data_IF_280275957730
#
_entry.id   IF_280275957730
#
_cell.length_a   1.000
_cell.length_b   1.000
_cell.length_c   1.000
_cell.angle_alpha   90.00
_cell.angle_beta   90.00
_cell.angle_gamma   90.00
#
_symmetry.space_group_name_H-M   'P 1'
#
loop_
_entity.id
_entity.type
_entity.pdbx_description
1 polymer ?
#
# COMPACT_ATOMS: atom_id res chain seq x y z
N UNK A 1 -29.69 13.84 -67.75
CA UNK A 1 -28.91 12.73 -67.26
C UNK A 1 -28.33 13.55 -66.05
N UNK A 2 -28.60 13.10 -64.91
CA UNK A 2 -28.87 13.55 -63.50
C UNK A 2 -27.99 12.16 -62.64
N UNK A 3 -26.55 13.13 -62.74
CA UNK A 3 -25.76 12.52 -62.29
C UNK A 3 -26.01 11.92 -60.37
N UNK A 4 -26.70 11.49 -59.72
CA UNK A 4 -26.77 11.30 -58.34
C UNK A 4 -25.25 11.18 -57.51
N UNK A 5 -25.05 11.83 -56.83
CA UNK A 5 -23.63 12.06 -56.27
C UNK A 5 -23.54 11.01 -54.96
N UNK A 6 -22.92 9.95 -55.37
CA UNK A 6 -23.14 8.70 -53.93
C UNK A 6 -21.89 8.96 -53.36
N UNK A 7 -21.03 10.24 -53.35
CA UNK A 7 -19.92 10.09 -52.13
C UNK A 7 -20.67 10.34 -50.77
N UNK A 8 -21.58 10.90 -50.43
CA UNK A 8 -22.13 11.35 -48.99
C UNK A 8 -22.63 9.94 -48.19
N UNK A 9 -23.26 9.18 -49.02
CA UNK A 9 -23.75 7.96 -48.26
C UNK A 9 -23.05 7.04 -47.41
N UNK A 10 -21.26 7.18 -48.37
CA UNK A 10 -20.76 6.48 -47.40
C UNK A 10 -20.07 6.72 -46.14
N UNK A 11 -19.85 8.10 -46.43
CA UNK A 11 -19.63 9.18 -44.95
C UNK A 11 -20.07 8.76 -43.68
N UNK A 12 -21.71 9.09 -44.22
CA UNK A 12 -22.59 8.83 -43.22
C UNK A 12 -22.78 7.39 -42.12
N UNK A 13 -22.19 6.37 -42.97
CA UNK A 13 -22.44 5.09 -42.21
C UNK A 13 -21.45 4.73 -41.68
N UNK A 14 -20.41 5.14 -42.22
CA UNK A 14 -19.05 4.96 -41.53
C UNK A 14 -18.82 5.53 -40.03
N UNK A 15 -19.30 6.93 -40.01
CA UNK A 15 -19.25 7.60 -38.28
C UNK A 15 -20.19 6.85 -37.45
N UNK A 16 -21.52 6.34 -38.17
CA UNK A 16 -22.44 6.13 -37.36
C UNK A 16 -22.14 4.98 -36.55
N UNK A 17 -21.58 3.86 -37.44
CA UNK A 17 -20.58 2.48 -36.61
C UNK A 17 -19.40 3.22 -35.86
N UNK A 18 -18.76 3.80 -35.88
CA UNK A 18 -17.50 4.38 -34.89
C UNK A 18 -18.61 4.64 -33.49
N UNK A 19 -19.51 5.75 -33.69
CA UNK A 19 -19.83 6.44 -32.47
C UNK A 19 -20.19 4.97 -31.90
N UNK A 20 -21.33 4.21 -32.83
CA UNK A 20 -21.80 2.98 -31.75
C UNK A 20 -20.90 2.11 -31.79
N UNK A 21 -19.26 1.73 -32.08
CA UNK A 21 -18.61 1.27 -31.61
C UNK A 21 -17.79 2.01 -30.03
N UNK A 22 -17.91 2.79 -30.45
CA UNK A 22 -17.31 4.27 -28.93
C UNK A 22 -18.04 3.96 -27.96
N UNK A 23 -19.88 4.13 -28.17
CA UNK A 23 -20.71 3.75 -27.37
C UNK A 23 -20.77 2.60 -26.38
N UNK A 24 -20.20 1.40 -27.73
CA UNK A 24 -20.53 0.53 -26.74
C UNK A 24 -19.41 -0.16 -25.83
N UNK A 25 -18.35 0.53 -26.35
CA UNK A 25 -16.92 0.47 -25.45
C UNK A 25 -17.18 0.85 -24.16
N UNK A 26 -18.04 2.38 -24.34
CA UNK A 26 -18.66 2.94 -23.00
C UNK A 26 -19.16 2.96 -21.94
N UNK A 27 -20.07 1.68 -22.86
CA UNK A 27 -20.91 1.05 -22.01
C UNK A 27 -21.05 -0.49 -21.25
N UNK A 28 -19.45 -1.14 -21.31
CA UNK A 28 -19.89 -1.66 -20.37
C UNK A 28 -19.25 -1.84 -18.64
N UNK A 29 -20.66 -1.95 -18.26
CA UNK A 29 -20.48 -1.88 -16.66
C UNK A 29 -19.41 -3.06 -16.25
N UNK A 30 -18.71 -2.59 -15.72
CA UNK A 30 -18.14 -3.23 -14.71
C UNK A 30 -18.59 -3.76 -14.12
N UNK A 31 -19.13 -5.21 -14.07
CA UNK A 31 -19.40 -6.49 -13.15
C UNK A 31 -18.62 -6.58 -11.98
N UNK A 32 -19.64 -6.46 -10.41
CA UNK A 32 -19.30 -6.60 -9.20
C UNK A 32 -19.18 -8.40 -9.27
N UNK A 33 -17.85 -8.65 -9.21
CA UNK A 33 -17.79 -10.22 -9.13
C UNK A 33 -17.37 -10.60 -7.97
N UNK A 34 -18.08 -11.62 -6.86
CA UNK A 34 -17.46 -11.98 -5.56
C UNK A 34 -16.96 -13.33 -5.58
N UNK A 35 -15.98 -13.38 -4.96
CA UNK A 35 -15.86 -14.92 -4.49
C UNK A 35 -16.36 -15.81 -3.92
N UNK A 36 -16.82 -16.96 -4.03
CA UNK A 36 -18.26 -17.52 -3.98
C UNK A 36 -17.41 -18.49 -2.49
N UNK A 37 -15.97 -18.57 -2.12
CA UNK A 37 -15.75 -19.11 -1.24
C UNK A 37 -14.39 -19.45 -1.06
N UNK A 38 -13.77 -19.99 0.00
CA UNK A 38 -12.66 -19.86 0.63
C UNK A 38 -11.51 -21.09 -0.63
N UNK A 39 -10.70 -20.41 -1.24
CA UNK A 39 -9.65 -20.71 -1.92
C UNK A 39 -9.07 -22.02 -1.41
N UNK A 40 -9.42 -23.17 -2.18
CA UNK A 40 -8.92 -24.89 -1.55
C UNK A 40 -7.53 -25.37 -2.48
N UNK A 41 -6.35 -25.60 -2.15
CA UNK A 41 -5.32 -26.42 -3.54
C UNK A 41 -4.53 -25.76 -3.67
N UNK A 42 -5.11 -25.77 -4.95
CA UNK A 42 -4.02 -24.44 -6.31
C UNK A 42 -5.20 -24.17 -7.14
N UNK A 43 -6.39 -23.65 -6.29
CA UNK A 43 -7.10 -22.29 -6.74
C UNK A 43 -6.44 -20.98 -6.85
N UNK A 44 -6.66 -20.02 -7.56
CA UNK A 44 -6.00 -18.74 -7.53
C UNK A 44 -7.22 -17.68 -8.12
N UNK A 45 -6.79 -16.51 -8.43
CA UNK A 45 -7.69 -15.65 -9.00
C UNK A 45 -8.16 -15.96 -10.20
N UNK A 46 -7.12 -16.89 -11.07
CA UNK A 46 -7.44 -17.42 -12.75
C UNK A 46 -8.19 -18.27 -12.57
N UNK A 47 -8.62 -19.29 -11.47
CA UNK A 47 -9.74 -20.53 -11.59
C UNK A 47 -11.59 -19.92 -11.80
N UNK A 48 -11.86 -20.30 -12.58
CA UNK A 48 -13.17 -19.28 -13.49
C UNK A 48 -14.10 -19.88 -12.23
N UNK A 49 -14.63 -21.20 -11.81
CA UNK A 49 -15.55 -21.63 -10.52
C UNK A 49 -14.98 -21.08 -9.43
N UNK A 50 -14.43 -19.70 -8.91
CA UNK A 50 -14.16 -19.25 -8.32
C UNK A 50 -15.10 -18.40 -7.80
N UNK A 51 -15.39 -17.23 -9.14
CA UNK A 51 -15.99 -16.25 -9.21
C UNK A 51 -17.68 -16.35 -9.32
N UNK A 52 -18.48 -15.00 -9.15
CA UNK A 52 -19.44 -15.16 -8.97
C UNK A 52 -20.21 -15.41 -10.73
N UNK A 53 -19.04 -15.21 -11.49
CA UNK A 53 -19.77 -14.97 -12.90
C UNK A 53 -19.06 -16.30 -13.80
N UNK A 54 -18.76 -17.49 -12.69
CA UNK A 54 -17.89 -18.55 -13.37
C UNK A 54 -16.92 -18.24 -14.45
N UNK A 55 -16.58 -17.19 -14.35
CA UNK A 55 -15.47 -17.36 -15.50
C UNK A 55 -13.99 -16.55 -14.89
N UNK A 56 -12.96 -16.57 -15.33
CA UNK A 56 -11.74 -16.59 -14.27
C UNK A 56 -11.18 -14.69 -14.12
N UNK A 57 -10.86 -14.70 -13.23
CA UNK A 57 -10.77 -13.28 -13.33
C UNK A 57 -10.34 -12.49 -14.73
N UNK A 58 -10.99 -11.39 -15.06
CA UNK A 58 -10.64 -10.69 -16.16
C UNK A 58 -10.59 -9.01 -15.97
N UNK A 59 -10.31 -8.17 -17.13
CA UNK A 59 -10.50 -6.70 -17.22
C UNK A 59 -11.67 -6.16 -17.58
N UNK A 60 -11.96 -5.63 -16.87
CA UNK A 60 -13.25 -4.40 -17.14
C UNK A 60 -14.35 -5.07 -16.02
N UNK A 61 -13.97 -5.95 -15.22
CA UNK A 61 -14.73 -6.36 -14.00
C UNK A 61 -14.06 -5.59 -12.47
N UNK A 62 -14.76 -5.64 -11.20
CA UNK A 62 -14.41 -5.32 -10.29
C UNK A 62 -14.17 -6.49 -9.12
N UNK A 63 -13.53 -6.99 -8.86
CA UNK A 63 -13.99 -7.87 -7.96
C UNK A 63 -13.48 -8.30 -6.30
N UNK A 64 -14.34 -9.00 -5.66
CA UNK A 64 -14.23 -8.55 -4.24
C UNK A 64 -14.31 -10.04 -3.54
N UNK A 65 -13.74 -10.01 -2.34
CA UNK A 65 -13.08 -11.34 -1.78
C UNK A 65 -14.28 -11.95 -0.94
N UNK A 66 -15.09 -10.61 0.04
CA UNK A 66 -16.29 -10.76 0.12
C UNK A 66 -16.01 -12.08 1.75
N UNK A 67 -15.14 -11.43 2.65
CA UNK A 67 -14.48 -12.17 3.46
C UNK A 67 -13.74 -13.50 3.56
N UNK A 68 -13.79 -14.00 2.00
CA UNK A 68 -13.32 -15.33 1.91
C UNK A 68 -11.73 -14.77 1.56
N UNK A 69 -10.76 -15.99 1.49
CA UNK A 69 -9.10 -16.13 1.10
C UNK A 69 -9.17 -16.05 -0.09
N UNK A 70 -8.76 -15.12 -1.04
CA UNK A 70 -8.14 -15.62 -2.09
C UNK A 70 -6.27 -15.77 -1.93
N UNK A 71 -6.34 -16.34 -3.19
CA UNK A 71 -4.74 -16.33 -3.52
C UNK A 71 -4.08 -15.88 -4.69
N UNK A 72 -2.85 -16.00 -4.78
CA UNK A 72 -2.52 -15.28 -5.79
C UNK A 72 -2.05 -17.05 -6.64
N UNK A 73 -1.45 -17.42 -7.67
CA UNK A 73 -1.10 -18.63 -8.10
C UNK A 73 0.27 -18.64 -7.78
N UNK A 74 0.13 -19.87 -7.14
CA UNK A 74 0.98 -20.63 -6.53
C UNK A 74 2.63 -21.02 -8.07
N UNK A 75 3.42 -20.16 -8.02
CA UNK A 75 4.65 -20.41 -8.61
C UNK A 75 5.91 -20.39 -7.45
N UNK A 76 5.79 -21.60 -6.75
CA UNK A 76 6.57 -21.69 -5.59
C UNK A 76 7.74 -21.30 -5.84
N UNK A 77 8.65 -21.21 -6.52
CA UNK A 77 10.15 -20.84 -6.94
C UNK A 77 10.21 -19.70 -8.11
N UNK A 78 9.29 -19.14 -8.83
CA UNK A 78 8.99 -18.47 -10.02
C UNK A 78 9.48 -16.95 -9.42
N UNK A 79 10.73 -16.21 -9.96
CA UNK A 79 10.16 -14.49 -9.89
C UNK A 79 9.52 -14.24 -11.13
N UNK A 80 8.79 -15.02 -11.68
CA UNK A 80 7.76 -14.33 -12.85
C UNK A 80 6.90 -13.58 -12.20
N UNK A 81 6.64 -12.03 -12.23
CA UNK A 81 5.45 -11.39 -11.53
C UNK A 81 4.35 -11.88 -12.09
N UNK A 82 2.89 -12.38 -10.85
CA UNK A 82 1.66 -12.71 -11.28
C UNK A 82 1.03 -10.95 -10.95
N UNK A 83 0.54 -10.98 -12.38
CA UNK A 83 -0.57 -9.75 -12.57
C UNK A 83 -2.18 -9.98 -12.39
N UNK A 84 -2.57 -9.02 -11.62
CA UNK A 84 -4.24 -9.47 -10.89
C UNK A 84 -4.75 -8.95 -12.38
N UNK A 85 -5.48 -9.30 -13.15
CA UNK A 85 -6.28 -8.86 -14.35
C UNK A 85 -6.89 -7.88 -14.28
N UNK A 86 -8.08 -8.76 -13.12
CA UNK A 86 -9.04 -7.63 -12.91
C UNK A 86 -8.72 -6.20 -12.94
N UNK A 87 -10.32 -5.35 -13.15
CA UNK A 87 -10.09 -3.97 -13.34
C UNK A 87 -9.76 -3.40 -11.71
N UNK A 88 -10.29 -3.98 -10.41
CA UNK A 88 -9.64 -3.86 -9.33
C UNK A 88 -10.31 -4.79 -8.37
N UNK A 89 -9.25 -4.47 -7.37
CA UNK A 89 -9.48 -6.25 -6.42
C UNK A 89 -9.76 -5.37 -5.34
N UNK A 90 -10.80 -5.39 -4.43
CA UNK A 90 -11.29 -5.24 -2.82
C UNK A 90 -11.22 -6.47 -1.95
N UNK A 91 -9.92 -6.67 -1.37
CA UNK A 91 -10.07 -8.00 -0.04
C UNK A 91 -10.78 -6.92 1.25
N UNK A 92 -11.91 -7.23 1.38
CA UNK A 92 -12.43 -6.62 2.45
C UNK A 92 -13.39 -7.96 3.39
N UNK A 93 -13.70 -8.33 4.67
CA UNK A 93 -14.41 -9.07 5.69
C UNK A 93 -15.69 -9.35 4.77
N UNK A 94 -16.41 -9.92 5.19
CA UNK A 94 -17.37 -10.40 5.46
C UNK A 94 -18.58 -10.16 6.25
N UNK A 95 -19.90 -10.82 6.38
CA UNK A 95 -20.91 -10.94 7.09
C UNK A 95 -20.24 -11.37 8.39
N UNK A 96 -20.51 -10.85 9.86
CA UNK A 96 -20.00 -11.64 11.08
C UNK A 96 -18.24 -10.95 11.50
N UNK A 97 -17.82 -10.07 10.55
CA UNK A 97 -16.47 -9.43 11.26
C UNK A 97 -15.02 -10.07 11.17
N UNK A 98 -15.02 -11.24 9.89
CA UNK A 98 -14.08 -12.19 9.59
C UNK A 98 -13.45 -11.47 8.52
N UNK A 99 -12.08 -11.05 8.21
CA UNK A 99 -11.18 -10.64 7.81
C UNK A 99 -11.00 -11.06 6.11
N UNK A 100 -11.45 -10.38 5.20
CA UNK A 100 -11.22 -11.05 3.92
C UNK A 100 -9.57 -11.11 4.03
N UNK A 101 -9.19 -12.10 3.02
CA UNK A 101 -7.52 -12.57 2.87
C UNK A 101 -7.26 -12.82 1.31
N UNK A 102 -6.14 -11.87 1.42
CA UNK A 102 -5.02 -12.08 0.42
C UNK A 102 -3.94 -12.62 0.84
N UNK A 103 -3.72 -13.67 0.07
CA UNK A 103 -2.77 -14.45 0.41
C UNK A 103 -1.69 -14.41 -1.03
N UNK A 104 -0.35 -14.04 -0.80
CA UNK A 104 0.80 -14.07 -1.75
C UNK A 104 1.57 -15.50 -1.77
N UNK A 105 0.67 -16.16 -2.32
CA UNK A 105 1.61 -17.38 -3.40
C UNK A 105 3.27 -17.10 -3.98
N UNK A 106 2.93 -16.30 -4.88
CA UNK A 106 4.05 -15.77 -5.83
C UNK A 106 4.95 -14.60 -4.92
N UNK A 107 5.89 -15.04 -5.42
CA UNK A 107 7.41 -13.83 -4.96
C UNK A 107 7.19 -12.23 -5.05
N UNK A 108 6.76 -12.52 -6.61
CA UNK A 108 6.35 -10.78 -6.90
C UNK A 108 4.43 -11.08 -7.32
N UNK A 109 3.92 -10.29 -7.15
CA UNK A 109 2.36 -9.85 -7.29
C UNK A 109 2.35 -8.24 -7.79
N UNK A 110 1.81 -7.75 -8.98
CA UNK A 110 1.33 -6.70 -9.03
C UNK A 110 0.09 -6.47 -9.36
N UNK A 111 -0.45 -5.58 -8.40
CA UNK A 111 -1.99 -5.32 -8.75
C UNK A 111 -2.67 -3.82 -8.88
N UNK A 112 -3.10 -2.82 -9.70
CA UNK A 112 -3.24 -2.13 -10.58
C UNK A 112 -4.09 -0.76 -8.95
N UNK A 113 -6.00 -1.22 -9.32
CA UNK A 113 -6.27 -1.00 -7.87
C UNK A 113 -7.03 -2.12 -7.01
N UNK A 114 -6.25 -1.93 -5.81
CA UNK A 114 -6.35 -2.73 -4.53
C UNK A 114 -6.68 -1.53 -3.42
N UNK A 115 -8.13 -1.64 -3.01
CA UNK A 115 -8.85 -1.77 -1.85
C UNK A 115 -8.85 -2.81 -0.52
N UNK A 116 -8.23 -2.19 0.49
CA UNK A 116 -8.29 -2.73 1.61
C UNK A 116 -9.05 -2.56 2.43
N UNK A 117 -10.20 -3.11 2.86
CA UNK A 117 -11.13 -2.93 3.48
C UNK A 117 -10.65 -3.22 5.44
N UNK A 118 -11.53 -4.21 5.80
CA UNK A 118 -11.46 -5.26 7.33
C UNK A 118 -10.32 -6.54 6.38
N UNK A 119 -9.22 -6.69 6.38
CA UNK A 119 -8.60 -7.44 5.14
C UNK A 119 -7.07 -7.88 5.97
N UNK A 120 -7.08 -8.84 5.35
CA UNK A 120 -5.16 -9.36 6.05
C UNK A 120 -4.47 -9.67 4.56
N UNK A 121 -3.51 -9.43 4.73
CA UNK A 121 -2.60 -8.85 3.06
C UNK A 121 -1.46 -10.57 4.05
N UNK A 122 -1.53 -11.78 3.22
CA UNK A 122 0.20 -12.44 4.01
C UNK A 122 0.77 -12.70 3.08
N UNK A 123 1.64 -12.74 3.11
CA UNK A 123 3.17 -13.79 2.60
C UNK A 123 2.24 -15.03 2.83
N UNK A 124 2.89 -16.12 1.79
CA UNK A 124 2.71 -17.81 2.04
C UNK A 124 3.88 -18.11 0.98
N UNK A 125 4.54 -17.70 0.36
CA UNK A 125 5.29 -18.22 -0.59
C UNK A 125 5.92 -19.27 -0.75
N UNK A 126 6.06 -20.33 -0.68
CA UNK A 126 6.80 -21.64 -0.53
C UNK A 126 7.07 -21.82 0.71
N UNK A 127 7.16 -22.88 0.73
CA UNK A 127 7.80 -23.57 1.94
C UNK A 127 9.41 -23.10 3.01
N UNK A 128 10.23 -22.35 2.15
CA UNK A 128 11.78 -21.70 2.61
C UNK A 128 11.67 -20.48 2.33
N UNK A 129 12.19 -19.51 2.92
CA UNK A 129 12.75 -18.43 2.87
C UNK A 129 12.40 -17.19 2.13
N UNK A 130 11.09 -16.89 1.39
CA UNK A 130 10.49 -16.11 0.56
C UNK A 130 10.28 -15.13 1.15
N UNK A 131 10.93 -13.95 0.72
CA UNK A 131 10.37 -12.30 0.59
C UNK A 131 9.37 -12.38 -1.03
N UNK A 132 8.03 -11.88 0.16
CA UNK A 132 6.94 -11.85 -1.17
C UNK A 132 6.97 -9.91 -1.20
N UNK A 133 7.05 -9.58 -2.87
CA UNK A 133 6.95 -8.17 -2.75
C UNK A 133 5.82 -8.19 -3.39
N UNK A 134 4.77 -7.19 -2.87
CA UNK A 134 3.30 -6.52 -3.56
C UNK A 134 3.21 -4.89 -4.09
N UNK A 135 3.37 -5.06 -5.69
CA UNK A 135 3.09 -3.71 -6.29
C UNK A 135 2.03 -3.32 -6.35
N UNK A 136 1.76 -2.03 -6.47
CA UNK A 136 0.22 -1.50 -6.55
C UNK A 136 0.40 -0.05 -6.89
N UNK A 137 -0.69 -0.10 -7.93
CA UNK A 137 -0.53 1.54 -8.94
C UNK A 137 -1.39 2.25 -7.90
N UNK A 138 -2.94 1.54 -7.24
CA UNK A 138 -3.53 2.35 -6.38
C UNK A 138 -4.18 1.32 -5.29
N UNK A 139 -3.17 1.62 -4.19
CA UNK A 139 -3.62 1.15 -2.88
C UNK A 139 -4.97 2.52 -2.33
N UNK A 140 -6.18 1.82 -2.26
CA UNK A 140 -6.94 2.10 -1.06
C UNK A 140 -6.90 1.66 0.18
N UNK A 141 -6.70 2.24 1.43
CA UNK A 141 -6.78 2.14 2.55
C UNK A 141 -8.62 2.27 2.92
N UNK A 142 -9.94 1.85 2.82
CA UNK A 142 -11.48 2.10 3.25
C UNK A 142 -11.43 2.79 4.86
N UNK A 143 -12.32 3.72 4.67
CA UNK A 143 -12.27 4.86 5.80
C UNK A 143 -13.02 3.58 7.29
N UNK A 144 -12.05 4.05 7.86
CA UNK A 144 -12.50 3.45 9.31
C UNK A 144 -12.74 1.75 9.08
N UNK A 145 -11.50 1.17 8.38
CA UNK A 145 -11.14 -0.11 7.99
C UNK A 145 -9.57 -0.17 8.47
N UNK A 146 -9.65 -1.35 9.20
CA UNK A 146 -7.83 -1.95 8.95
C UNK A 146 -8.10 -2.78 8.33
N UNK A 147 -6.62 -2.64 7.04
CA UNK A 147 -6.16 -3.62 6.90
C UNK A 147 -4.78 -3.83 7.37
N UNK A 148 -4.76 -5.46 7.98
CA UNK A 148 -3.18 -6.09 8.48
C UNK A 148 -2.30 -6.72 7.57
N UNK A 149 -1.08 -6.14 7.44
CA UNK A 149 -0.16 -7.03 6.16
C UNK A 149 1.19 -8.03 7.40
N UNK A 150 1.01 -9.04 7.25
CA UNK A 150 1.57 -10.18 8.09
C UNK A 150 2.49 -11.00 6.94
N UNK A 151 3.59 -11.26 7.45
CA UNK A 151 4.04 -12.66 7.35
C UNK A 151 3.70 -13.85 8.28
N UNK A 152 3.28 -14.93 7.67
CA UNK A 152 2.95 -15.92 8.49
C UNK A 152 3.39 -16.78 9.28
N UNK A 153 4.79 -17.15 8.95
CA UNK A 153 5.46 -17.78 9.41
C UNK A 153 7.11 -17.18 9.46
N UNK A 154 8.43 -18.08 10.26
CA UNK A 154 9.30 -17.36 10.64
C UNK A 154 10.40 -16.58 9.36
N UNK A 155 9.72 -17.44 8.22
CA UNK A 155 10.89 -17.00 6.97
C UNK A 155 9.68 -16.16 5.31
N UNK A 156 8.89 -15.26 6.41
CA UNK A 156 7.75 -14.52 5.38
C UNK A 156 7.98 -13.29 5.62
N UNK A 157 9.05 -12.40 5.12
CA UNK A 157 9.36 -11.28 4.65
C UNK A 157 8.42 -10.41 3.58
N UNK A 158 7.83 -9.28 3.61
CA UNK A 158 6.89 -8.65 2.46
C UNK A 158 7.52 -6.93 2.51
N UNK A 159 7.73 -7.22 0.96
CA UNK A 159 7.88 -5.71 0.54
C UNK A 159 6.44 -5.23 -0.12
N UNK A 160 6.25 -3.63 0.40
CA UNK A 160 5.03 -3.06 -0.39
C UNK A 160 5.63 -1.70 -1.22
N UNK A 161 5.34 -1.89 -2.02
CA UNK A 161 5.42 -0.99 -3.05
C UNK A 161 4.34 -0.38 -3.79
N UNK A 162 3.94 1.21 -3.27
CA UNK A 162 2.83 1.39 -3.83
C UNK A 162 2.92 3.04 -4.63
N UNK A 163 2.27 2.91 -5.78
CA UNK A 163 2.65 4.29 -6.23
C UNK A 163 1.53 5.62 -5.80
N UNK A 164 0.36 5.13 -5.29
CA UNK A 164 -0.70 6.06 -4.79
C UNK A 164 -1.05 5.33 -4.01
N UNK A 165 -1.34 5.81 -2.59
CA UNK A 165 -1.91 5.62 -1.49
C UNK A 165 -3.05 6.59 -1.36
N UNK A 166 -3.93 6.10 -1.13
CA UNK A 166 -5.25 6.72 -1.07
C UNK A 166 -6.09 6.39 0.24
N UNK A 167 -7.13 7.21 0.60
CA UNK A 167 -8.52 6.86 1.70
C UNK A 167 -7.79 6.99 3.18
N UNK A 168 -8.53 6.77 3.58
CA UNK A 168 -8.63 6.97 5.19
C UNK A 168 -8.89 6.37 6.56
N UNK A 169 -7.86 4.66 5.87
CA UNK A 169 -8.04 3.63 6.75
C UNK A 169 -7.33 3.78 7.14
N UNK A 170 -6.82 2.56 8.40
CA UNK A 170 -5.30 2.32 8.67
C UNK A 170 -4.54 0.99 8.04
N UNK A 171 -3.35 1.17 7.30
CA UNK A 171 -2.24 0.11 6.97
C UNK A 171 -1.95 -0.29 8.47
N UNK A 172 -1.75 -1.67 8.85
CA UNK A 172 -0.78 -2.16 9.97
C UNK A 172 -0.16 -3.21 9.37
N UNK A 173 1.06 -2.97 10.01
CA UNK A 173 2.24 -3.75 9.74
C UNK A 173 2.38 -4.67 11.09
N UNK A 174 2.40 -6.36 10.98
CA UNK A 174 2.47 -6.79 12.32
C UNK A 174 2.94 -8.33 12.39
N UNK A 175 2.89 -8.78 13.53
CA UNK A 175 4.50 -10.02 13.68
C UNK A 175 5.70 -9.51 13.79
N UNK A 176 6.03 -9.49 14.71
CA UNK A 176 7.59 -9.18 15.56
C UNK A 176 8.39 -10.22 15.06
N UNK A 177 8.37 -10.95 14.42
CA UNK A 177 9.88 -11.88 13.53
C UNK A 177 9.54 -11.63 12.54
N UNK A 178 9.41 -10.45 11.96
CA UNK A 178 9.32 -9.91 10.53
C UNK A 178 10.13 -8.48 10.19
N UNK A 179 10.72 -8.48 9.02
CA UNK A 179 11.03 -7.40 7.95
C UNK A 179 9.65 -7.52 7.18
N UNK A 180 9.85 -5.89 7.06
CA UNK A 180 8.81 -4.96 5.84
C UNK A 180 9.40 -3.88 5.33
N UNK A 181 9.59 -3.85 4.21
CA UNK A 181 10.38 -2.57 3.44
C UNK A 181 8.67 -2.30 2.80
N UNK A 182 8.29 -0.57 3.07
CA UNK A 182 7.33 0.20 2.29
C UNK A 182 8.36 1.05 1.11
N UNK A 183 7.47 1.36 0.24
CA UNK A 183 7.60 2.72 -0.74
C UNK A 183 6.07 3.35 -1.01
N UNK A 184 6.18 4.88 -1.08
CA UNK A 184 4.89 5.11 -1.38
C UNK A 184 5.22 6.07 -2.50
N UNK A 185 5.08 6.77 -3.52
CA UNK A 185 5.43 7.80 -4.24
C UNK A 185 4.50 9.06 -4.29
N UNK A 186 3.13 8.81 -3.84
CA UNK A 186 2.37 9.42 -3.97
C UNK A 186 1.37 9.22 -2.70
N UNK A 187 1.33 10.05 -1.39
CA UNK A 187 -0.02 9.72 -0.46
C UNK A 187 -0.23 11.16 -0.22
N UNK A 188 -0.17 11.71 -0.48
CA UNK A 188 -0.72 13.36 -0.13
C UNK A 188 -2.40 13.40 0.03
N UNK A 189 -2.91 12.60 -0.35
CA UNK A 189 -4.75 12.00 -0.31
C UNK A 189 -4.79 11.36 0.69
N UNK A 190 -3.49 10.86 1.37
CA UNK A 190 -4.03 9.03 2.09
C UNK A 190 -4.33 10.29 3.65
N UNK A 191 -5.49 10.12 4.43
CA UNK A 191 -5.87 10.51 5.56
C UNK A 191 -5.62 9.39 6.70
N UNK A 192 -5.67 8.40 6.67
CA UNK A 192 -5.61 7.25 7.50
C UNK A 192 -4.45 7.08 8.23
N UNK A 193 -4.18 5.99 8.69
CA UNK A 193 -2.72 5.57 9.70
C UNK A 193 -1.96 4.50 8.70
N UNK A 194 -0.84 4.68 9.04
CA UNK A 194 0.33 3.60 8.72
C UNK A 194 0.49 3.57 10.33
N UNK A 195 0.59 1.81 10.71
CA UNK A 195 0.56 1.36 11.71
C UNK A 195 1.95 0.33 12.16
N UNK A 196 2.74 0.00 12.78
CA UNK A 196 3.68 -0.98 12.95
C UNK A 196 3.41 -1.51 14.20
N UNK A 197 2.49 -2.66 14.57
CA UNK A 197 2.77 -3.56 15.59
C UNK A 197 3.66 -4.38 16.30
N UNK A 198 4.44 -4.73 14.93
CA UNK A 198 5.44 -5.95 15.16
C UNK A 198 7.03 -5.90 14.07
N UNK A 199 7.58 -6.37 14.38
CA UNK A 199 8.51 -6.26 12.81
C UNK A 199 9.47 -4.98 12.72
N UNK A 200 10.47 -5.46 11.84
CA UNK A 200 11.15 -4.03 11.53
C UNK A 200 10.62 -3.71 10.35
N UNK A 201 9.78 -2.34 10.31
CA UNK A 201 9.49 -1.64 9.00
C UNK A 201 10.85 -0.93 8.45
N UNK A 202 11.36 -0.51 7.07
CA UNK A 202 12.04 -0.13 6.54
C UNK A 202 11.46 1.18 5.25
N UNK A 203 11.63 2.19 5.17
CA UNK A 203 11.28 3.18 4.89
C UNK A 203 12.40 3.02 3.47
N UNK A 204 11.66 3.03 2.13
CA UNK A 204 12.38 3.08 1.04
C UNK A 204 12.70 3.45 -0.02
N UNK A 205 11.43 4.49 0.39
CA UNK A 205 11.33 5.77 -0.23
C UNK A 205 11.14 7.28 0.90
N UNK A 206 10.96 8.54 -0.10
CA UNK A 206 10.62 9.15 0.80
C UNK A 206 8.94 8.99 0.95
N UNK A 207 8.77 9.41 2.41
CA UNK A 207 6.97 9.27 2.09
C UNK A 207 6.38 10.48 2.62
N UNK A 208 5.20 11.00 2.14
CA UNK A 208 4.95 12.26 2.77
C UNK A 208 3.29 12.25 2.86
N UNK A 209 2.70 11.78 4.10
CA UNK A 209 1.54 11.50 4.59
C UNK A 209 1.11 12.79 4.92
N UNK A 210 0.86 14.39 4.62
CA UNK A 210 0.55 15.20 5.03
C UNK A 210 -0.97 15.16 5.81
N UNK A 211 -1.56 14.35 5.48
CA UNK A 211 -3.00 14.20 6.14
C UNK A 211 -2.97 13.04 7.13
N UNK A 212 -2.25 11.86 7.26
CA UNK A 212 -2.15 11.21 7.79
C UNK A 212 -1.14 10.95 9.03
N UNK A 213 -1.74 9.68 9.46
CA UNK A 213 -0.69 9.25 10.92
C UNK A 213 0.11 8.55 10.23
N UNK A 214 1.18 8.38 11.30
CA UNK A 214 2.13 7.29 11.39
C UNK A 214 1.84 6.38 13.43
N UNK A 215 1.68 4.91 13.88
CA UNK A 215 1.68 4.43 14.40
C UNK A 215 2.90 3.54 14.89
N UNK A 216 3.27 2.85 15.91
CA UNK A 216 3.97 1.96 16.53
C UNK A 216 3.84 1.38 17.90
N UNK A 217 3.55 0.42 17.91
CA UNK A 217 3.84 -0.41 19.40
C UNK A 217 5.52 -0.25 20.01
N UNK A 218 5.13 -0.28 21.10
CA UNK A 218 6.79 -0.66 21.63
C UNK A 218 7.31 -2.53 21.09
N UNK A 219 6.22 -3.00 20.78
CA UNK A 219 6.64 -4.32 20.93
C UNK A 219 6.54 -5.21 21.96
N UNK A 220 7.04 -6.55 22.34
CA UNK A 220 7.61 -7.35 23.44
C UNK A 220 8.69 -7.26 23.48
N UNK A 221 9.22 -7.49 24.52
CA UNK A 221 10.79 -7.96 25.17
C UNK A 221 11.44 -8.69 24.23
N UNK A 222 11.24 -10.00 23.56
CA UNK A 222 12.14 -10.51 22.95
C UNK A 222 11.42 -10.47 21.47
N UNK A 223 10.76 -9.87 21.57
CA UNK A 223 10.43 -9.62 19.28
C UNK A 223 9.96 -7.54 19.63
N UNK A 224 10.69 -6.44 19.25
CA UNK A 224 11.01 -5.74 19.56
C UNK A 224 10.55 -5.06 17.90
N UNK A 225 9.25 -4.07 18.10
CA UNK A 225 9.32 -3.37 16.74
C UNK A 225 10.57 -2.65 16.65
N UNK A 226 10.75 -1.97 15.14
CA UNK A 226 11.50 -1.53 14.62
C UNK A 226 11.07 -0.57 13.94
N UNK A 227 11.31 0.94 13.20
CA UNK A 227 11.49 1.72 12.17
C UNK A 227 13.40 2.67 12.29
N UNK A 228 12.87 1.74 10.39
CA UNK A 228 14.29 2.22 10.05
C UNK A 228 14.14 3.53 8.84
N UNK A 229 14.38 4.33 9.38
CA UNK A 229 13.88 5.62 8.38
C UNK A 229 15.32 6.06 7.64
N UNK A 230 15.26 5.22 6.66
CA UNK A 230 16.44 5.08 5.63
C UNK A 230 16.03 6.39 4.60
N UNK A 231 14.74 6.82 4.56
CA UNK A 231 14.24 8.08 3.81
C UNK A 231 13.01 9.11 4.61
N UNK A 232 13.06 9.91 4.32
CA UNK A 232 12.20 10.55 5.02
C UNK A 232 10.59 10.02 5.07
N UNK A 233 10.02 10.36 6.66
CA UNK A 233 8.47 10.02 6.27
C UNK A 233 7.96 11.49 7.38
N UNK A 234 7.15 12.05 6.50
CA UNK A 234 6.11 13.32 6.91
C UNK A 234 5.11 12.75 7.38
N UNK A 235 4.42 13.43 8.24
CA UNK A 235 3.05 12.68 9.11
C UNK A 235 2.15 13.83 9.55
N UNK A 236 1.30 14.05 9.48
CA UNK A 236 0.35 14.85 10.67
C UNK A 236 0.77 14.67 12.34
N UNK A 237 0.90 13.01 12.29
CA UNK A 237 1.16 12.97 13.84
C UNK A 237 1.95 11.76 13.67
N UNK A 238 2.85 11.47 14.58
CA UNK A 238 3.61 10.52 14.89
C UNK A 238 3.06 9.90 16.59
N UNK A 239 3.14 8.85 16.71
CA UNK A 239 2.26 8.04 18.05
C UNK A 239 3.61 6.52 18.33
N UNK A 240 4.28 6.78 19.01
CA UNK A 240 5.22 5.53 19.55
C UNK A 240 4.26 4.99 21.27
N UNK A 241 3.63 3.92 21.31
CA UNK A 241 2.64 3.02 22.17
C UNK A 241 1.89 4.31 22.23
N UNK A 242 1.99 5.08 23.66
CA UNK A 242 0.96 5.60 24.55
C UNK A 242 1.74 7.47 24.28
N UNK A 243 2.49 7.69 23.36
CA UNK A 243 3.05 9.38 23.22
C UNK A 243 2.91 9.39 22.12
N UNK A 244 2.40 10.83 21.81
CA UNK A 244 2.16 11.43 20.36
C UNK A 244 3.00 12.15 20.31
N UNK A 245 4.10 12.46 19.12
CA UNK A 245 4.34 13.90 18.46
C UNK A 245 3.33 14.45 17.48
N UNK A 246 2.75 15.66 17.47
CA UNK A 246 1.56 16.49 16.63
C UNK A 246 2.35 17.92 16.57
N UNK A 247 3.65 18.42 17.42
CA UNK A 247 3.44 20.04 16.79
C UNK A 247 4.20 19.58 15.55
N UNK A 248 3.79 20.79 15.35
CA UNK A 248 3.92 21.13 13.42
C UNK A 248 4.81 21.48 13.12
N UNK A 249 6.04 21.18 12.26
CA UNK A 249 7.41 22.03 11.95
C UNK A 249 8.33 20.80 12.86
N UNK A 250 8.02 20.16 13.93
CA UNK A 250 9.09 19.42 14.45
C UNK A 250 9.81 18.18 14.03
N UNK A 251 11.30 18.40 13.42
CA UNK A 251 11.54 17.03 12.99
C UNK A 251 12.72 16.45 14.00
N UNK A 252 12.89 15.32 13.18
CA UNK A 252 13.07 14.22 14.58
C UNK A 252 14.29 13.31 13.50
N UNK A 253 15.47 13.20 14.13
CA UNK A 253 16.58 12.19 13.22
C UNK A 253 15.87 10.99 14.44
N UNK A 254 16.30 9.30 14.18
CA UNK A 254 16.53 8.10 14.77
C UNK A 254 17.31 8.31 15.86
N UNK A 255 17.99 9.06 16.11
CA UNK A 255 19.20 9.45 17.17
C UNK A 255 18.40 10.14 18.47
N UNK A 256 17.79 11.12 17.80
CA UNK A 256 16.77 12.15 18.48
C UNK A 256 15.37 11.42 19.33
N UNK A 257 14.65 10.59 17.88
CA UNK A 257 13.46 9.92 18.63
C UNK A 257 14.09 8.71 19.66
N UNK A 258 15.16 7.93 19.66
CA UNK A 258 15.58 7.23 20.40
C UNK A 258 15.76 7.54 21.99
N UNK A 259 16.78 8.75 21.41
CA UNK A 259 16.38 9.73 23.25
C UNK A 259 15.11 10.32 23.38
N UNK A 260 14.82 10.57 23.11
CA UNK A 260 13.26 11.10 23.46
C UNK A 260 12.44 10.05 24.15
N UNK A 261 12.22 9.19 23.61
CA UNK A 261 11.55 7.39 24.09
C UNK A 261 12.48 6.91 24.42
N UNK A 262 13.63 7.24 25.42
CA UNK A 262 15.02 6.30 25.73
C UNK A 262 14.57 4.88 25.44
N UNK A 263 14.73 4.65 24.15
CA UNK A 263 14.65 3.37 23.66
C UNK A 263 16.39 3.16 22.67
N UNK A 264 15.80 2.12 21.46
CA UNK A 264 16.71 1.86 20.48
C UNK A 264 16.48 1.21 19.29
N UNK A 265 14.72 1.66 19.27
CA UNK A 265 13.68 1.27 18.04
C UNK A 265 14.12 2.04 16.61
N UNK A 266 15.05 3.02 16.89
CA UNK A 266 14.74 3.77 15.47
C UNK A 266 16.10 3.65 14.94
N UNK A 267 16.11 3.32 13.51
CA UNK A 267 18.08 3.96 13.29
C UNK A 267 17.77 4.24 11.64
N UNK A 268 18.23 4.99 11.05
CA UNK A 268 18.83 5.21 9.10
C UNK A 268 19.26 6.58 9.28
N UNK A 269 19.83 7.20 8.05
CA UNK A 269 19.67 8.54 7.75
C UNK A 269 18.81 9.49 7.57
N UNK A 270 17.44 9.06 7.39
CA UNK A 270 16.23 10.20 6.95
C UNK A 270 16.10 10.61 8.56
N UNK A 271 14.81 11.45 7.96
CA UNK A 271 14.26 12.41 9.45
C UNK A 271 12.39 12.30 9.46
N UNK A 272 12.22 11.98 10.38
CA UNK A 272 10.69 12.32 10.44
C UNK A 272 10.36 13.50 11.01
N UNK A 273 9.48 14.41 9.72
CA UNK A 273 9.01 14.98 9.90
C UNK A 273 7.31 15.79 10.64
N UNK A 274 6.65 15.99 11.24
CA UNK A 274 5.50 16.74 11.52
C UNK A 274 5.08 17.33 11.31
N UNK A 275 4.23 17.80 10.13
CA UNK A 275 3.57 18.47 9.13
C UNK A 275 3.04 18.51 7.87
N UNK A 276 2.92 19.58 7.30
CA UNK A 276 2.35 19.67 6.03
C UNK A 276 2.95 19.31 4.93
N UNK A 277 4.13 19.31 4.89
CA UNK A 277 4.96 18.78 3.57
C UNK A 277 6.44 18.71 3.85
N UNK A 278 7.03 17.97 3.07
CA UNK A 278 8.36 17.95 3.40
C UNK A 278 9.31 19.13 3.12
N UNK A 279 9.35 19.67 3.63
CA UNK A 279 10.64 21.13 4.08
C UNK A 279 11.70 20.82 2.58
N UNK A 280 11.40 21.64 1.21
CA UNK A 280 12.48 21.99 0.20
C UNK A 280 13.57 21.39 0.63
N UNK A 281 14.71 20.92 -0.04
CA UNK A 281 16.09 20.59 0.06
C UNK A 281 16.74 21.84 1.18
N UNK A 282 16.54 22.65 -0.04
CA UNK A 282 17.31 24.27 0.83
C UNK A 282 16.52 25.17 2.02
N UNK A 283 15.39 24.50 2.45
CA UNK A 283 15.11 24.95 4.00
C UNK A 283 15.66 23.72 4.79
N UNK A 284 16.06 22.77 4.27
CA UNK A 284 17.10 21.98 5.33
C UNK A 284 18.54 22.15 5.87
N UNK A 285 19.15 22.64 4.19
CA UNK A 285 20.46 23.41 4.64
C UNK A 285 20.22 24.67 5.17
N UNK A 286 19.14 25.81 5.45
CA UNK A 286 19.19 26.51 5.43
C UNK A 286 18.94 26.19 7.41
N UNK A 287 18.68 25.39 8.06
CA UNK A 287 17.79 25.00 9.37
C UNK A 287 19.39 24.26 9.78
N UNK A 288 19.87 23.32 9.35
CA UNK A 288 21.88 22.55 9.64
C UNK A 288 22.50 23.72 9.77
N UNK A 289 22.59 25.01 8.80
CA UNK A 289 23.38 25.78 8.79
C UNK A 289 22.76 26.80 9.78
N UNK A 290 22.08 27.23 10.33
CA UNK A 290 21.58 27.80 11.87
C UNK A 290 21.79 26.95 13.04
N UNK A 291 21.64 25.88 12.86
CA UNK A 291 21.58 25.25 14.38
C UNK A 291 23.87 24.97 14.44
N UNK A 292 24.52 24.98 12.77
CA UNK A 292 25.62 24.88 13.59
C UNK A 292 26.32 26.44 13.59
N UNK A 293 25.83 27.53 13.41
CA UNK A 293 25.51 29.01 13.54
C UNK A 293 25.36 29.06 15.27
N UNK A 294 24.47 28.96 15.83
CA UNK A 294 23.87 28.41 16.83
C UNK A 294 24.73 27.99 17.59
N UNK A 295 25.48 26.74 17.16
CA UNK A 295 26.58 26.02 18.14
C UNK A 295 27.57 27.00 18.06
N UNK A 296 28.19 27.37 17.35
CA UNK A 296 29.33 28.22 16.74
C UNK A 296 29.14 29.97 17.90
N UNK A 297 28.12 30.41 18.01
CA UNK A 297 28.21 31.63 18.97
C UNK A 297 28.01 31.06 20.27
N UNK A 298 27.52 29.78 20.89
CA UNK A 298 27.24 30.06 22.02
C UNK A 298 28.55 29.01 22.61
N UNK A 299 29.42 28.65 21.29
CA UNK A 299 30.96 28.31 21.77
C UNK A 299 31.97 29.06 22.27
N UNK A 300 31.36 30.61 21.20
CA UNK A 300 32.47 31.57 21.51
C UNK A 300 32.16 32.64 22.95
N UNK A 301 31.20 32.06 23.47
CA UNK A 301 30.60 32.88 24.86
C UNK A 301 31.16 32.30 26.03
N UNK A 302 31.30 31.40 25.83
CA UNK A 302 32.20 30.22 27.36
C UNK A 302 33.96 30.69 26.76
#
# INVERSE_FOLDING_TARGET
MNIMNTKSAIHLTSATLAALGLLAAAALRADNVTLRGNQTGNQDWATATLWSNDAAASPGNAYFTNGYTLRTPSTANSLVPQVFPGASLTVDGGVGGAMGTLTLKSRITDIADLRLGTATVSSSAGATNILATLNVTNLTALDGKTALLIGNNTNQDLTLNVTNLLGGGALTFGNAARQYALSVTNAGAFTGSIGLLGGTLTLTSDINLTGGAFTMAIGGTNSPTSLVLNNNLVVSSFTFDTTTLNTLGESYTAAQLNAYFSTTRFSGDGLLFIGSTIPEPASIAALLAAAAMLAVTMRRRR
#
